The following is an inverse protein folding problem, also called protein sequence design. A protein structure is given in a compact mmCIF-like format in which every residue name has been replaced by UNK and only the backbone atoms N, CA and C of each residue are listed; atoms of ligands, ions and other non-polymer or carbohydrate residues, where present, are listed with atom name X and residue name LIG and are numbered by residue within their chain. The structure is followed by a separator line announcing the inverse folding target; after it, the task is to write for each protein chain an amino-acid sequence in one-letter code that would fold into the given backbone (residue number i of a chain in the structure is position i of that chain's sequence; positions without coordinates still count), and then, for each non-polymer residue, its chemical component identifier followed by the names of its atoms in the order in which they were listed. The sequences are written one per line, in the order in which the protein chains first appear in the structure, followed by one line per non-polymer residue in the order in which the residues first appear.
data_IF_166715589097
#
_entry.id   IF_166715589097
#
_cell.length_a   1.000
_cell.length_b   1.000
_cell.length_c   1.000
_cell.angle_alpha   90.00
_cell.angle_beta   90.00
_cell.angle_gamma   90.00
#
_symmetry.space_group_name_H-M   'P 1'
#
loop_
_entity.id
_entity.type
_entity.pdbx_description
1 polymer ?
#
# COMPACT_ATOMS: atom_id res chain seq x y z
N UNK A 1 27.05 8.25 1.04
CA UNK A 1 26.34 7.90 2.14
C UNK A 1 25.40 9.46 2.77
N UNK A 2 24.45 9.88 2.62
CA UNK A 2 23.57 11.23 3.00
C UNK A 2 23.26 10.45 4.69
N UNK A 3 23.72 11.28 5.59
CA UNK A 3 22.50 10.75 6.51
C UNK A 3 21.25 11.50 6.84
N UNK A 4 20.32 10.38 7.06
CA UNK A 4 19.05 10.93 7.03
C UNK A 4 18.41 11.83 8.33
N UNK A 5 18.36 13.02 8.59
CA UNK A 5 17.91 13.63 9.06
C UNK A 5 16.77 13.29 10.12
N UNK A 6 16.88 12.81 10.94
CA UNK A 6 16.06 11.88 12.21
C UNK A 6 15.51 13.30 13.24
N UNK A 7 13.78 13.65 12.78
CA UNK A 7 13.79 14.78 13.68
C UNK A 7 13.26 14.07 15.11
N UNK A 8 13.80 14.75 15.88
CA UNK A 8 13.82 14.62 17.26
C UNK A 8 12.71 14.14 17.83
N UNK A 9 12.28 12.58 18.33
CA UNK A 9 11.07 11.84 18.43
C UNK A 9 10.48 10.83 17.88
N UNK A 10 10.66 10.70 16.30
CA UNK A 10 10.34 9.61 15.85
C UNK A 10 11.85 8.37 15.39
N UNK A 11 11.26 7.27 16.14
CA UNK A 11 12.11 5.77 16.26
C UNK A 11 12.64 5.74 14.93
N UNK A 12 14.21 5.71 14.52
CA UNK A 12 14.72 5.39 13.62
C UNK A 12 13.95 4.68 12.43
N UNK A 13 14.06 4.57 11.32
CA UNK A 13 13.22 3.54 10.09
C UNK A 13 13.78 2.53 10.59
N UNK A 14 12.71 1.46 10.29
CA UNK A 14 13.33 -0.17 10.55
C UNK A 14 13.88 0.01 9.64
N UNK A 15 15.49 -0.91 9.43
CA UNK A 15 15.93 -0.88 7.67
C UNK A 15 16.17 -2.77 8.02
N UNK A 16 15.77 -3.19 6.99
CA UNK A 16 15.72 -4.66 6.56
C UNK A 16 16.65 -4.42 5.82
N UNK A 17 17.42 -5.19 5.99
CA UNK A 17 18.90 -5.98 4.77
C UNK A 17 18.75 -7.27 4.61
N UNK A 18 18.75 -8.01 5.19
CA UNK A 18 18.96 -9.50 5.31
C UNK A 18 17.53 -9.97 5.82
N UNK A 19 17.15 -11.09 5.62
CA UNK A 19 15.95 -11.89 5.84
C UNK A 19 16.30 -13.31 5.85
N UNK A 20 16.02 -14.55 6.78
CA UNK A 20 16.36 -15.49 6.25
C UNK A 20 15.91 -15.94 5.69
N UNK A 21 14.58 -15.85 5.20
CA UNK A 21 14.14 -16.00 4.11
C UNK A 21 12.72 -14.86 3.71
N UNK A 22 12.45 -14.53 2.17
CA UNK A 22 11.33 -13.71 1.68
C UNK A 22 10.60 -14.30 0.94
N UNK A 23 9.20 -13.62 0.64
CA UNK A 23 8.21 -13.92 -0.29
C UNK A 23 8.04 -12.64 -0.90
N UNK A 24 7.94 -12.68 -2.09
CA UNK A 24 7.12 -11.31 -3.24
C UNK A 24 6.26 -11.98 -3.23
N UNK A 25 5.30 -11.14 -3.45
CA UNK A 25 3.63 -11.25 -4.52
C UNK A 25 3.34 -10.00 -4.89
N UNK A 26 3.41 -10.05 -6.11
CA UNK A 26 2.84 -9.08 -6.90
C UNK A 26 1.58 -9.75 -7.89
N UNK A 27 0.47 -9.17 -7.20
CA UNK A 27 -1.20 -8.98 -8.24
C UNK A 27 -0.79 -8.43 -9.31
N UNK A 28 -1.06 -9.34 -10.45
CA UNK A 28 -1.12 -8.77 -12.22
C UNK A 28 -2.92 -8.39 -12.26
N UNK A 29 -3.71 -8.59 -12.12
CA UNK A 29 -4.90 -8.59 -11.96
C UNK A 29 -5.44 -7.34 -10.76
N UNK A 30 -6.71 -6.87 -10.80
CA UNK A 30 -7.45 -5.90 -10.22
C UNK A 30 -6.69 -5.07 -9.14
N UNK A 31 -5.08 -4.43 -10.47
CA UNK A 31 -4.01 -3.04 -10.32
C UNK A 31 -4.86 -2.10 -11.04
N UNK A 32 -5.26 -1.14 -10.90
CA UNK A 32 -5.79 0.39 -11.46
C UNK A 32 -5.13 1.19 -11.63
N UNK A 33 -5.23 1.93 -12.79
CA UNK A 33 -4.39 3.02 -12.85
C UNK A 33 -5.20 4.16 -12.14
N UNK A 34 -6.61 3.97 -12.24
CA UNK A 34 -7.42 5.50 -12.30
C UNK A 34 -8.63 4.31 -11.71
N UNK A 35 -9.48 5.53 -10.87
CA UNK A 35 -10.74 5.08 -10.16
C UNK A 35 -11.75 6.52 -11.16
N UNK A 36 -12.64 5.56 -11.75
CA UNK A 36 -13.69 6.63 -12.68
C UNK A 36 -15.32 6.26 -11.58
N UNK A 37 -15.60 7.18 -11.01
CA UNK A 37 -16.55 7.11 -10.05
C UNK A 37 -17.92 7.59 -11.11
N UNK A 38 -18.95 6.84 -11.56
CA UNK A 38 -20.06 7.28 -11.73
C UNK A 38 -21.53 7.16 -11.63
N UNK A 39 -22.11 8.34 -10.98
CA UNK A 39 -23.47 8.32 -10.31
C UNK A 39 -24.31 8.85 -10.81
N UNK A 40 -25.67 8.14 -11.28
CA UNK A 40 -27.13 9.28 -11.87
C UNK A 40 -28.23 9.16 -10.59
N UNK A 41 -27.99 10.42 -9.93
CA UNK A 41 -29.29 10.82 -9.47
C UNK A 41 -30.51 11.19 -9.90
N UNK A 42 -31.57 9.70 -9.39
CA UNK A 42 -33.01 10.05 -10.03
C UNK A 42 -33.76 10.91 -9.80
N UNK A 43 -33.50 11.56 -8.70
CA UNK A 43 -34.54 12.36 -8.03
C UNK A 43 -34.13 13.86 -8.77
N UNK A 44 -32.71 14.41 -9.20
CA UNK A 44 -32.09 15.49 -9.90
C UNK A 44 -32.00 15.48 -11.01
N UNK A 45 -32.11 14.33 -11.84
CA UNK A 45 -31.91 13.81 -13.08
C UNK A 45 -30.63 14.53 -14.34
N UNK A 46 -29.43 14.14 -12.34
CA UNK A 46 -28.24 14.91 -13.15
C UNK A 46 -27.04 13.78 -12.67
N UNK A 47 -26.20 13.13 -13.62
CA UNK A 47 -24.94 12.52 -13.79
C UNK A 47 -24.42 13.60 -13.22
N UNK A 48 -23.55 12.49 -12.01
CA UNK A 48 -22.31 12.98 -11.10
C UNK A 48 -20.87 12.08 -11.67
N UNK A 49 -20.01 12.22 -12.34
CA UNK A 49 -18.61 11.91 -12.98
C UNK A 49 -17.59 12.45 -12.51
N UNK A 50 -16.56 11.57 -11.77
CA UNK A 50 -15.27 12.45 -11.52
C UNK A 50 -14.20 10.95 -11.60
N UNK A 51 -13.45 11.56 -12.21
CA UNK A 51 -11.90 10.58 -12.86
C UNK A 51 -10.59 10.96 -11.72
N UNK A 52 -10.42 10.08 -10.88
CA UNK A 52 -8.91 9.68 -9.88
C UNK A 52 -8.28 9.38 -10.78
N UNK A 53 -7.23 9.56 -11.04
CA UNK A 53 -5.23 9.07 -11.65
C UNK A 53 -4.61 8.66 -10.27
N UNK A 54 -3.97 7.85 -10.65
CA UNK A 54 -3.12 7.25 -9.09
C UNK A 54 -1.64 8.02 -10.13
N UNK A 55 -0.94 9.33 -9.42
CA UNK A 55 0.03 9.91 -9.69
C UNK A 55 1.36 8.98 -10.07
N UNK A 56 1.74 7.84 -9.27
CA UNK A 56 2.52 6.57 -8.95
C UNK A 56 2.55 5.77 -10.12
N UNK A 57 1.02 5.86 -11.29
CA UNK A 57 1.17 4.97 -12.10
C UNK A 57 0.25 5.58 -13.48
N UNK A 58 0.97 6.89 -13.09
CA UNK A 58 0.83 7.83 -14.18
C UNK A 58 1.54 7.18 -15.78
N UNK A 59 0.64 6.69 -16.82
CA UNK A 59 1.22 6.13 -17.73
C UNK A 59 1.20 4.44 -18.21
N UNK A 60 0.99 4.31 -17.12
CA UNK A 60 1.01 2.65 -16.80
C UNK A 60 -0.27 2.21 -17.56
N UNK A 61 -0.62 2.44 -19.12
CA UNK A 61 -1.57 2.45 -20.17
C UNK A 61 -1.94 1.02 -20.28
N UNK A 62 -1.72 0.45 -19.87
CA UNK A 62 -1.38 -1.21 -19.86
C UNK A 62 -2.59 -1.80 -18.43
N UNK A 63 -2.72 -1.05 -17.27
CA UNK A 63 -3.72 -1.18 -15.89
C UNK A 63 -5.05 -0.79 -16.31
N UNK A 64 -6.05 -1.51 -15.84
CA UNK A 64 -7.15 -0.77 -15.82
C UNK A 64 -7.70 -0.12 -15.60
N UNK A 65 -8.72 0.85 -15.44
CA UNK A 65 -9.59 1.86 -14.93
C UNK A 65 -10.63 1.17 -14.23
N UNK A 66 -10.46 1.35 -12.77
CA UNK A 66 -11.79 1.03 -11.74
C UNK A 66 -13.00 2.15 -11.84
N UNK A 67 -13.90 0.81 -12.28
CA UNK A 67 -15.61 2.11 -12.51
C UNK A 67 -16.38 1.51 -11.35
N UNK A 68 -16.48 2.78 -10.69
CA UNK A 68 -17.59 2.68 -9.27
C UNK A 68 -18.42 2.73 -9.33
N UNK A 69 -19.89 2.70 -9.52
CA UNK A 69 -21.17 3.16 -9.49
C UNK A 69 -21.70 2.79 -8.20
N UNK A 70 -21.47 3.92 -6.83
CA UNK A 70 -21.75 4.52 -5.64
C UNK A 70 -22.46 5.61 -5.75
N UNK A 71 -23.28 6.20 -4.67
CA UNK A 71 -24.66 6.87 -4.75
C UNK A 71 -23.54 7.88 -3.74
N UNK A 72 -23.16 8.94 -4.58
CA UNK A 72 -22.69 10.21 -4.45
C UNK A 72 -23.56 11.55 -4.30
N UNK A 73 -23.60 12.32 -3.26
CA UNK A 73 -24.04 13.51 -3.33
C UNK A 73 -23.46 14.96 -4.10
N UNK A 74 -22.25 14.74 -3.65
CA UNK A 74 -21.62 16.17 -4.80
C UNK A 74 -19.98 15.32 -5.43
N UNK A 75 -19.28 16.12 -6.10
CA UNK A 75 -18.13 16.13 -7.44
C UNK A 75 -17.50 15.95 -6.08
N UNK A 76 -17.27 16.65 -4.59
CA UNK A 76 -16.05 16.70 -4.07
C UNK A 76 -16.27 15.42 -3.74
N UNK A 77 -17.27 14.39 -2.85
CA UNK A 77 -17.37 13.13 -2.17
C UNK A 77 -17.15 12.52 -3.61
N UNK A 78 -17.29 11.90 -5.15
CA UNK A 78 -16.80 11.39 -5.75
C UNK A 78 -15.18 11.48 -6.04
N UNK A 79 -14.59 12.81 -5.78
CA UNK A 79 -12.98 12.47 -5.32
C UNK A 79 -12.44 11.77 -4.60
N UNK A 80 -13.08 12.23 -3.56
CA UNK A 80 -12.56 11.34 -2.39
C UNK A 80 -13.17 9.93 -2.32
N UNK A 81 -13.83 9.42 -2.37
CA UNK A 81 -14.42 8.24 -3.02
C UNK A 81 -13.35 7.35 -3.96
N UNK A 82 -13.27 7.75 -5.43
CA UNK A 82 -12.03 7.96 -6.02
C UNK A 82 -10.98 7.45 -5.58
N UNK A 83 -10.44 8.63 -5.18
CA UNK A 83 -9.29 8.19 -4.02
C UNK A 83 -9.13 7.35 -3.49
N UNK A 84 -9.99 6.65 -1.96
CA UNK A 84 -10.53 5.79 -1.54
C UNK A 84 -10.13 4.61 -2.06
N UNK A 85 -11.24 4.18 -2.67
CA UNK A 85 -11.35 2.89 -3.50
C UNK A 85 -10.03 2.46 -4.83
N UNK A 86 -9.33 3.71 -5.22
CA UNK A 86 -8.57 3.10 -5.47
C UNK A 86 -7.47 2.72 -4.91
N UNK A 87 -7.18 3.20 -3.75
CA UNK A 87 -5.92 2.67 -2.89
C UNK A 87 -6.54 1.64 -2.18
N UNK A 88 -7.51 1.17 -1.69
CA UNK A 88 -8.13 -0.45 -1.42
C UNK A 88 -7.70 -1.44 -2.15
N UNK A 89 -8.18 -0.95 -4.02
CA UNK A 89 -7.65 -1.95 -4.78
C UNK A 89 -6.23 -2.11 -4.81
N UNK A 90 -5.44 -1.02 -5.03
CA UNK A 90 -4.03 -1.13 -5.25
C UNK A 90 -2.88 -1.42 -3.95
N UNK A 91 -4.00 -1.55 -2.52
CA UNK A 91 -3.11 -1.52 -1.21
C UNK A 91 -2.30 -3.34 -1.29
N UNK A 92 -2.78 -3.90 -1.79
CA UNK A 92 -2.85 -5.16 -2.08
C UNK A 92 -1.85 -5.90 -3.45
N UNK A 93 -2.01 -5.10 -3.86
CA UNK A 93 -0.54 -5.01 -5.05
C UNK A 93 0.65 -5.41 -5.31
N UNK A 94 1.10 -5.04 -4.13
CA UNK A 94 2.68 -5.27 -3.47
C UNK A 94 2.66 -5.39 -2.19
N UNK A 95 2.88 -6.95 -1.92
CA UNK A 95 2.57 -7.59 -0.65
C UNK A 95 3.95 -8.53 -0.39
N UNK A 96 4.75 -8.46 0.37
CA UNK A 96 5.50 -9.46 1.01
C UNK A 96 6.03 -9.96 1.81
N UNK A 97 6.36 -11.12 2.46
CA UNK A 97 6.54 -11.53 4.01
C UNK A 97 8.10 -12.22 4.01
N UNK A 98 8.63 -11.88 5.23
CA UNK A 98 9.92 -11.91 5.65
C UNK A 98 9.96 -12.87 7.52
N UNK A 99 11.04 -13.46 6.88
CA UNK A 99 11.22 -14.23 8.32
C UNK A 99 12.91 -13.95 9.22
N UNK A 100 12.63 -13.80 10.39
CA UNK A 100 13.69 -13.45 10.80
C UNK A 100 14.22 -13.88 12.35
N UNK A 101 15.47 -14.51 12.49
CA UNK A 101 15.82 -15.07 14.31
C UNK A 101 15.07 -13.96 15.13
N UNK A 102 14.47 -14.33 16.14
CA UNK A 102 13.23 -13.75 16.85
C UNK A 102 13.80 -12.38 17.13
N UNK A 103 12.50 -11.53 16.80
CA UNK A 103 12.64 -10.38 17.24
C UNK A 103 11.86 -9.60 17.52
N UNK A 104 11.56 -9.00 18.84
CA UNK A 104 10.39 -9.05 20.03
C UNK A 104 9.83 -7.15 19.47
N UNK A 105 10.96 -6.52 19.54
CA UNK A 105 10.78 -5.29 18.93
C UNK A 105 9.64 -4.89 17.59
N UNK A 106 9.65 -5.63 16.74
CA UNK A 106 9.21 -5.64 15.35
C UNK A 106 7.49 -6.11 15.40
N UNK A 107 7.00 -4.90 15.25
CA UNK A 107 5.60 -4.53 15.87
C UNK A 107 4.82 -4.61 14.44
N UNK A 108 3.55 -4.33 14.31
CA UNK A 108 2.93 -4.38 12.92
C UNK A 108 2.33 -2.63 13.40
N UNK A 109 2.15 -2.26 11.71
CA UNK A 109 1.70 -0.93 11.76
C UNK A 109 3.18 -0.13 11.69
N UNK A 110 4.73 -0.61 11.69
CA UNK A 110 5.43 0.17 11.67
C UNK A 110 5.77 0.11 10.71
N UNK A 111 6.88 1.66 9.90
CA UNK A 111 7.15 1.49 8.80
C UNK A 111 8.64 1.27 8.82
N UNK A 112 8.84 -0.46 7.43
CA UNK A 112 10.20 -0.45 7.39
C UNK A 112 10.74 -0.24 6.10
N UNK A 113 11.79 0.15 5.98
CA UNK A 113 12.78 0.48 4.64
C UNK A 113 13.59 -0.45 4.09
N UNK A 114 13.15 -0.80 3.24
CA UNK A 114 14.03 -2.12 2.60
C UNK A 114 14.93 -1.74 1.66
N UNK A 115 16.13 -2.47 2.45
CA UNK A 115 17.68 -1.83 1.72
C UNK A 115 18.39 -3.49 1.14
N UNK A 116 18.86 -3.19 -0.40
CA UNK A 116 19.72 -4.45 -0.41
C UNK A 116 18.61 -5.35 -1.25
N UNK A 117 17.77 -5.39 -1.94
CA UNK A 117 16.63 -6.31 -2.37
C UNK A 117 16.67 -5.95 -3.19
N UNK A 118 17.15 -4.90 -4.41
CA UNK A 118 16.79 -4.24 -5.46
C UNK A 118 15.82 -4.00 -6.06
N UNK A 119 15.48 -4.38 -7.21
CA UNK A 119 13.99 -3.76 -7.68
C UNK A 119 13.42 -3.77 -6.29
N UNK A 120 12.80 -4.18 -5.57
CA UNK A 120 11.87 -4.56 -4.40
C UNK A 120 12.50 -3.25 -3.42
N UNK A 121 13.36 -2.32 -3.26
CA UNK A 121 13.82 -1.72 -2.18
C UNK A 121 12.80 -1.03 -2.44
N UNK A 122 12.40 -0.04 -1.06
CA UNK A 122 10.98 0.72 -0.80
C UNK A 122 10.84 1.00 0.51
N UNK A 123 9.73 1.60 0.54
CA UNK A 123 9.29 2.08 1.57
C UNK A 123 7.61 0.82 1.81
N UNK A 124 7.99 0.12 2.86
CA UNK A 124 6.86 -0.86 3.25
C UNK A 124 6.44 -0.75 4.78
N UNK A 125 5.02 -0.91 5.32
CA UNK A 125 4.30 -0.86 5.82
C UNK A 125 4.08 -2.60 6.71
N UNK A 126 4.27 -2.37 7.66
CA UNK A 126 4.35 -4.14 8.50
C UNK A 126 2.52 -4.36 9.02
N UNK A 127 1.71 -5.08 7.94
CA UNK A 127 0.77 -5.49 8.17
C UNK A 127 0.31 -6.49 9.28
N UNK A 128 1.02 -7.11 9.78
CA UNK A 128 0.88 -8.18 10.29
C UNK A 128 2.31 -8.87 10.63
N UNK A 129 2.39 -8.84 12.17
CA UNK A 129 3.35 -9.84 12.87
C UNK A 129 3.53 -11.01 13.67
N UNK A 130 3.73 -12.06 13.54
CA UNK A 130 3.69 -13.80 13.71
C UNK A 130 4.76 -14.03 14.89
N UNK A 131 5.03 -13.66 15.94
CA UNK A 131 6.08 -14.19 16.65
C UNK A 131 5.80 -15.92 17.39
N UNK A 132 6.39 -16.50 16.72
CA UNK A 132 6.61 -17.97 17.20
C UNK A 132 7.57 -18.36 18.40
N UNK A 133 6.80 -18.75 19.46
CA UNK A 133 7.99 -19.44 20.82
C UNK A 133 7.92 -21.12 20.47
N UNK A 134 8.82 -21.64 20.41
CA UNK A 134 9.11 -22.88 20.32
C UNK A 134 10.35 -22.96 21.33
N UNK A 135 11.39 -24.37 20.20
CA UNK A 135 12.63 -24.43 20.71
C UNK A 135 13.46 -23.50 19.77
N UNK A 136 12.98 -22.65 19.56
CA UNK A 136 13.91 -21.43 19.13
C UNK A 136 12.82 -19.97 18.50
N UNK A 137 13.18 -19.32 19.10
CA UNK A 137 12.15 -17.74 18.78
C UNK A 137 12.79 -17.40 17.49
N UNK A 138 11.07 -17.40 16.59
CA UNK A 138 11.19 -16.76 15.59
C UNK A 138 10.35 -15.70 15.16
N UNK A 139 10.74 -15.02 14.38
CA UNK A 139 9.53 -13.84 13.74
C UNK A 139 9.34 -13.69 12.29
N UNK A 140 7.68 -13.77 11.92
CA UNK A 140 7.52 -13.78 10.51
C UNK A 140 6.98 -12.38 10.30
N UNK A 141 6.93 -11.64 9.79
CA UNK A 141 6.00 -10.53 9.20
C UNK A 141 5.40 -10.42 7.79
N UNK A 142 4.19 -10.14 7.71
CA UNK A 142 3.75 -9.65 6.02
C UNK A 142 3.77 -8.00 6.38
N UNK A 143 4.42 -7.30 4.82
CA UNK A 143 4.99 -6.12 4.79
C UNK A 143 3.95 -6.20 3.18
N UNK A 144 3.04 -4.75 3.33
CA UNK A 144 2.74 -4.46 2.19
C UNK A 144 3.51 -3.13 1.57
N UNK A 145 3.54 -2.65 0.21
CA UNK A 145 4.04 -1.40 -0.49
C UNK A 145 3.31 -0.11 0.34
N UNK A 146 3.94 1.10 0.99
CA UNK A 146 3.61 1.83 1.21
C UNK A 146 2.85 2.82 -0.67
N UNK A 147 1.77 3.12 -0.30
CA UNK A 147 1.31 3.66 -1.51
C UNK A 147 1.34 5.24 -0.97
N UNK A 148 2.23 6.25 -2.02
CA UNK A 148 2.88 7.56 -1.63
C UNK A 148 1.40 8.04 -2.42
N UNK A 149 1.15 9.73 -2.25
CA UNK A 149 0.46 10.54 -3.10
C UNK A 149 -1.29 10.33 -3.26
N UNK A 150 -1.76 9.16 -2.70
CA UNK A 150 -3.50 9.64 -2.46
C UNK A 150 -3.85 10.56 -1.34
#
# INVERSE_FOLDING_TARGET
YQPVQTKEGEQPPLIITRALSYSYKSKTREVYRACHVKYTNKDKKTVIEDTFEDPDRKGHTYLAVLEVNEQIKDKAEAKRLAKKKLREANKEADTMSFSFPGNPLIMASVTVKLEGFGVFDGNYLITKVTHTLGANYSTSIDVRRCLNGY
#
